data_IF_093571201372
#
_entry.id   IF_093571201372
#
_cell.length_a   1.000
_cell.length_b   1.000
_cell.length_c   1.000
_cell.angle_alpha   90.00
_cell.angle_beta   90.00
_cell.angle_gamma   90.00
#
_symmetry.space_group_name_H-M   'P 1'
#
loop_
_entity.id
_entity.type
_entity.pdbx_description
1 polymer ?
#
# COMPACT_ATOMS: atom_id res chain seq x y z
N UNK A 1 -5.05 13.21 -26.25
CA UNK A 1 -6.16 14.03 -24.96
C UNK A 1 -5.48 15.30 -24.47
N UNK A 2 -5.63 16.65 -24.38
CA UNK A 2 -4.89 17.58 -24.07
C UNK A 2 -5.24 17.18 -22.30
N UNK A 3 -4.53 16.83 -21.50
CA UNK A 3 -4.57 17.12 -19.99
C UNK A 3 -4.74 18.61 -19.35
N UNK A 4 -5.37 18.60 -18.50
CA UNK A 4 -6.38 20.57 -17.79
C UNK A 4 -5.27 19.51 -17.05
N UNK A 5 -4.29 20.46 -16.33
CA UNK A 5 -3.91 20.59 -15.05
C UNK A 5 -4.37 22.13 -13.87
N UNK A 6 -5.05 21.29 -12.95
CA UNK A 6 -5.42 21.84 -11.76
C UNK A 6 -4.57 22.19 -11.22
N UNK A 7 -4.65 23.73 -10.42
CA UNK A 7 -3.37 24.17 -9.07
C UNK A 7 -4.04 23.73 -7.91
N UNK A 8 -3.19 22.91 -7.01
CA UNK A 8 -3.75 22.65 -5.82
C UNK A 8 -2.55 23.09 -5.44
N UNK A 9 -3.41 23.80 -3.72
CA UNK A 9 -2.26 24.39 -3.05
C UNK A 9 -2.45 23.60 -1.23
N UNK A 10 -1.37 23.45 -1.25
CA UNK A 10 -1.48 22.69 0.33
C UNK A 10 -0.37 23.20 1.14
N UNK A 11 -0.94 23.05 2.62
CA UNK A 11 0.08 23.31 3.67
C UNK A 11 0.55 21.74 4.13
N UNK A 12 2.08 21.93 4.53
CA UNK A 12 2.30 21.00 5.18
C UNK A 12 3.36 21.56 6.40
N UNK A 13 3.48 20.69 7.84
CA UNK A 13 4.42 21.08 9.05
C UNK A 13 6.17 21.21 7.92
N UNK A 14 6.42 22.15 8.97
CA UNK A 14 7.69 22.61 8.87
C UNK A 14 8.84 21.40 8.45
N UNK A 15 8.68 20.67 9.55
CA UNK A 15 9.76 18.85 9.59
C UNK A 15 9.17 18.20 8.34
N UNK A 16 7.91 18.58 8.05
CA UNK A 16 7.66 17.43 7.05
C UNK A 16 8.37 17.90 5.48
N UNK A 17 8.82 19.84 5.61
CA UNK A 17 8.94 20.24 4.60
C UNK A 17 10.72 20.09 4.74
N UNK A 18 11.61 19.98 5.48
CA UNK A 18 12.40 19.58 5.85
C UNK A 18 12.86 18.20 4.90
N UNK A 19 12.06 17.22 5.96
CA UNK A 19 12.64 16.16 5.78
C UNK A 19 12.49 15.75 4.47
N UNK A 20 11.59 16.60 3.53
CA UNK A 20 11.18 15.93 2.21
C UNK A 20 12.07 16.49 0.86
N UNK A 21 12.78 17.57 1.56
CA UNK A 21 13.90 18.46 0.86
C UNK A 21 15.18 17.82 1.24
N UNK A 22 15.54 17.09 2.75
CA UNK A 22 16.95 16.29 2.89
C UNK A 22 16.65 14.99 1.99
N UNK A 23 15.29 14.45 1.49
CA UNK A 23 15.47 13.70 0.63
C UNK A 23 15.34 14.13 -0.98
N UNK A 24 15.33 15.37 -1.43
CA UNK A 24 15.23 15.81 -2.79
C UNK A 24 14.11 15.20 -3.38
N UNK A 25 12.85 15.19 -2.42
CA UNK A 25 12.14 14.55 -3.56
C UNK A 25 11.38 16.04 -4.07
N UNK A 26 10.36 15.95 -5.41
CA UNK A 26 9.60 16.74 -5.63
C UNK A 26 8.20 16.57 -5.24
N UNK A 27 7.98 17.21 -4.58
CA UNK A 27 6.49 17.29 -3.82
C UNK A 27 4.97 17.50 -4.49
N UNK A 28 5.37 18.01 -6.03
CA UNK A 28 4.18 17.58 -6.57
C UNK A 28 4.37 16.52 -7.53
N UNK A 29 5.52 15.81 -7.89
CA UNK A 29 5.53 14.17 -8.12
C UNK A 29 5.07 13.57 -7.21
N UNK A 30 5.16 13.74 -5.86
CA UNK A 30 4.97 12.75 -4.91
C UNK A 30 3.42 12.65 -4.51
N UNK A 31 2.77 13.88 -4.60
CA UNK A 31 1.22 13.90 -4.18
C UNK A 31 0.69 13.69 -5.23
N UNK A 32 1.12 13.69 -6.97
CA UNK A 32 0.84 13.24 -8.15
C UNK A 32 0.41 11.63 -8.24
N UNK A 33 1.58 11.02 -7.30
CA UNK A 33 1.50 9.47 -7.50
C UNK A 33 0.85 9.32 -6.55
N UNK A 34 0.70 9.54 -5.33
CA UNK A 34 -0.07 9.25 -4.49
C UNK A 34 -1.90 9.54 -4.93
N UNK A 35 -2.39 10.60 -5.05
CA UNK A 35 -3.41 10.60 -5.98
C UNK A 35 -3.45 9.26 -7.02
N UNK A 36 -2.72 9.19 -7.79
CA UNK A 36 -3.24 8.12 -8.84
C UNK A 36 -2.51 6.80 -8.70
N UNK A 37 -2.21 6.43 -7.35
CA UNK A 37 -2.16 5.54 -6.61
C UNK A 37 -3.49 5.43 -5.58
N UNK A 38 -3.86 6.16 -5.13
CA UNK A 38 -5.03 6.26 -4.12
C UNK A 38 -6.49 5.77 -5.07
N UNK A 39 -6.34 6.30 -6.54
CA UNK A 39 -7.55 6.43 -7.19
C UNK A 39 -7.96 5.33 -8.53
N UNK A 40 -6.34 4.53 -7.99
CA UNK A 40 -6.58 3.18 -8.51
C UNK A 40 -7.03 2.18 -8.26
N UNK A 41 -8.14 1.77 -9.37
CA UNK A 41 -9.05 0.32 -8.75
C UNK A 41 -8.16 -0.70 -8.68
N UNK A 42 -7.09 -0.77 -8.80
CA UNK A 42 -6.38 -1.85 -9.31
C UNK A 42 -5.03 -1.92 -8.22
N UNK A 43 -4.70 -1.08 -7.80
CA UNK A 43 -3.27 -0.67 -6.59
C UNK A 43 -3.88 -0.94 -5.05
N UNK A 44 -3.30 -1.53 -4.75
CA UNK A 44 -3.23 -1.95 -2.92
C UNK A 44 -1.96 -1.38 -2.10
N UNK A 45 -2.41 -0.25 -1.50
CA UNK A 45 -1.23 0.50 -1.20
C UNK A 45 -1.33 -0.03 0.60
N UNK A 46 -0.68 -1.16 1.23
CA UNK A 46 -0.30 -1.64 2.17
C UNK A 46 0.82 -1.14 3.80
N UNK A 47 -0.02 -0.74 4.65
CA UNK A 47 0.96 -0.14 5.84
C UNK A 47 1.44 -1.70 6.35
N UNK A 48 2.77 -2.04 6.72
CA UNK A 48 3.15 -3.73 7.07
C UNK A 48 4.08 -3.16 8.43
N UNK A 49 4.32 -4.64 9.17
CA UNK A 49 5.88 -3.67 10.07
C UNK A 49 7.28 -4.13 9.45
N UNK A 50 8.46 -3.33 9.89
CA UNK A 50 9.42 -3.12 9.46
C UNK A 50 9.86 -4.54 8.96
N UNK A 51 9.49 -5.47 9.32
CA UNK A 51 10.32 -6.98 9.64
C UNK A 51 9.35 -7.40 7.92
N UNK A 52 8.13 -7.53 7.96
CA UNK A 52 7.58 -7.59 7.05
C UNK A 52 7.97 -7.01 5.29
N UNK A 53 8.37 -5.38 5.36
CA UNK A 53 8.65 -4.82 4.80
C UNK A 53 10.47 -5.36 4.13
N UNK A 54 10.70 -5.55 5.69
CA UNK A 54 12.17 -5.95 5.14
C UNK A 54 12.45 -7.38 4.50
N UNK A 55 11.90 -8.62 4.52
CA UNK A 55 11.62 -9.37 4.07
C UNK A 55 10.99 -9.39 2.33
N UNK A 56 9.90 -8.19 2.18
CA UNK A 56 9.51 -8.15 0.73
C UNK A 56 10.70 -7.72 -0.04
N UNK A 57 11.78 -6.92 0.68
CA UNK A 57 13.09 -5.84 -0.32
C UNK A 57 13.83 -7.49 -0.79
N UNK A 58 14.00 -8.27 0.71
CA UNK A 58 14.95 -9.30 0.13
C UNK A 58 14.55 -10.17 -1.21
N UNK A 59 13.10 -10.49 -0.74
CA UNK A 59 12.76 -11.63 -1.74
C UNK A 59 12.53 -10.52 -3.42
N UNK A 60 12.06 -9.21 -3.17
CA UNK A 60 11.74 -8.88 -4.63
C UNK A 60 13.20 -8.43 -5.46
N UNK A 61 14.12 -7.61 -4.43
CA UNK A 61 15.58 -7.37 -4.79
C UNK A 61 16.64 -8.24 -5.31
N UNK A 62 16.28 -9.26 -5.20
CA UNK A 62 17.43 -10.90 -5.07
C UNK A 62 16.38 -11.36 -5.99
N UNK A 63 15.06 -11.76 -6.50
CA UNK A 63 14.85 -12.38 -7.49
C UNK A 63 14.29 -11.51 -8.82
N UNK A 64 14.53 -10.05 -8.95
CA UNK A 64 13.62 -9.46 -9.76
C UNK A 64 12.06 -9.76 -9.79
N UNK A 65 11.36 -10.44 -8.69
CA UNK A 65 10.35 -10.37 -9.02
C UNK A 65 9.25 -9.03 -9.23
N UNK A 66 8.45 -9.01 -10.15
CA UNK A 66 7.96 -7.99 -10.59
C UNK A 66 6.01 -8.07 -9.40
N UNK A 67 5.25 -7.77 -9.39
CA UNK A 67 3.76 -7.61 -9.15
C UNK A 67 2.94 -8.30 -9.79
N UNK A 68 3.03 -8.99 -10.65
CA UNK A 68 2.48 -9.94 -11.25
C UNK A 68 2.71 -11.59 -10.58
N UNK A 69 4.39 -11.49 -10.14
CA UNK A 69 4.58 -12.61 -9.48
C UNK A 69 4.06 -12.42 -8.11
N UNK A 70 4.11 -11.83 -7.38
CA UNK A 70 3.73 -11.49 -5.85
C UNK A 70 1.87 -11.57 -5.64
N UNK A 71 1.62 -11.24 -6.49
CA UNK A 71 -0.10 -10.96 -6.84
C UNK A 71 -0.84 -12.21 -6.37
N UNK A 72 -0.20 -13.65 -6.48
CA UNK A 72 -1.06 -15.03 -6.41
C UNK A 72 -0.75 -15.32 -5.18
N UNK A 73 0.38 -15.25 -4.40
CA UNK A 73 0.31 -15.22 -3.05
C UNK A 73 -0.27 -14.84 -1.89
N UNK A 74 -0.30 -12.98 -2.78
CA UNK A 74 -0.98 -11.90 -1.91
C UNK A 74 -2.55 -13.01 -1.81
N UNK A 75 -3.12 -13.00 -3.21
CA UNK A 75 -4.34 -13.62 -3.22
C UNK A 75 -4.85 -14.68 -2.39
N UNK A 76 -3.93 -15.51 -2.25
CA UNK A 76 -3.73 -16.78 -1.27
C UNK A 76 -3.66 -16.45 0.02
N UNK A 77 -3.43 -15.65 0.35
CA UNK A 77 -3.22 -15.08 1.59
C UNK A 77 -4.34 -14.42 2.32
N UNK A 78 -5.36 -13.77 1.60
CA UNK A 78 -6.49 -13.29 1.36
C UNK A 78 -7.44 -13.74 1.58
N UNK A 79 -7.34 -15.12 0.88
CA UNK A 79 -8.24 -16.23 0.70
C UNK A 79 -8.62 -17.08 2.21
N UNK A 80 -7.19 -17.41 2.70
CA UNK A 80 -6.89 -17.56 3.83
C UNK A 80 -7.52 -16.83 5.45
N UNK A 81 -7.22 -15.68 4.76
CA UNK A 81 -7.51 -15.28 6.37
C UNK A 81 -8.99 -14.77 6.02
N UNK A 82 -9.51 -14.65 5.10
CA UNK A 82 -11.52 -14.90 5.11
C UNK A 82 -11.45 -16.23 5.86
N UNK A 83 -10.92 -17.28 5.37
CA UNK A 83 -11.25 -18.38 5.94
C UNK A 83 -11.13 -18.39 7.43
N UNK A 84 -10.07 -17.76 7.80
CA UNK A 84 -10.10 -17.70 9.29
C UNK A 84 -10.89 -16.88 10.21
N UNK A 85 -11.07 -15.95 9.55
CA UNK A 85 -12.31 -15.04 10.14
C UNK A 85 -13.49 -15.97 9.91
N UNK A 86 -14.40 -16.53 9.18
CA UNK A 86 -15.74 -16.99 8.94
C UNK A 86 -15.29 -18.17 9.79
N UNK A 87 -14.27 -18.67 10.18
CA UNK A 87 -14.38 -20.10 11.78
C UNK A 87 -14.52 -19.31 12.71
N UNK A 88 -13.37 -18.09 12.73
CA UNK A 88 -13.50 -17.83 14.42
C UNK A 88 -15.08 -17.14 14.51
N UNK A 89 -15.98 -16.84 13.57
CA UNK A 89 -17.19 -15.75 13.56
C UNK A 89 -18.07 -17.04 14.02
N UNK A 90 -17.82 -18.63 13.19
CA UNK A 90 -18.87 -19.46 13.59
C UNK A 90 -19.01 -20.00 14.98
N UNK A 91 -17.56 -20.01 15.81
CA UNK A 91 -17.09 -20.15 16.70
C UNK A 91 -17.55 -19.08 17.85
N UNK A 92 -17.52 -17.82 17.63
CA UNK A 92 -17.99 -17.14 18.49
C UNK A 92 -20.03 -17.43 18.40
N UNK A 93 -20.23 -17.44 16.99
CA UNK A 93 -21.70 -17.91 16.96
C UNK A 93 -22.66 -18.83 18.38
N UNK A 94 -21.82 -20.21 18.03
CA UNK A 94 -21.58 -21.76 18.82
C UNK A 94 -21.63 -20.99 20.26
N UNK A 95 -20.83 -20.03 20.89
CA UNK A 95 -20.81 -19.81 22.10
C UNK A 95 -21.34 -18.61 22.80
N UNK A 96 -21.97 -18.43 21.92
CA UNK A 96 -23.30 -17.57 22.75
C UNK A 96 -24.09 -17.98 22.56
N UNK A 97 -25.02 -19.05 21.79
CA UNK A 97 -26.16 -19.72 22.00
C UNK A 97 -25.86 -20.36 23.16
#
# INVERSE_FOLDING_TARGET
MTEAFRRISLMIREDQHEHLAELDINMSGLVRSLIDDHLSESKITLAVSPETADLYREIVSNTGSTDADIEPHLRAALKSMLKDRIARMEKLHRTIK
#
